data_IF_939716132500
#
_entry.id   IF_939716132500
#
_cell.length_a   1.000
_cell.length_b   1.000
_cell.length_c   1.000
_cell.angle_alpha   90.00
_cell.angle_beta   90.00
_cell.angle_gamma   90.00
#
_symmetry.space_group_name_H-M   'P 1'
#
loop_
_entity.id
_entity.type
_entity.pdbx_description
1 polymer ?
#
# COMPACT_ATOMS: atom_id res chain seq x y z
N UNK A 1 -21.63 2.91 12.30
CA UNK A 1 -20.48 4.26 12.45
C UNK A 1 -20.02 3.51 10.67
N UNK A 2 -20.74 4.56 9.63
CA UNK A 2 -20.43 4.66 8.73
C UNK A 2 -19.01 5.18 8.03
N UNK A 3 -18.20 4.50 7.50
CA UNK A 3 -16.68 4.67 7.10
C UNK A 3 -17.10 5.84 5.63
N UNK A 4 -16.10 7.28 6.00
CA UNK A 4 -16.82 8.07 5.14
C UNK A 4 -15.62 8.05 3.94
N UNK A 5 -14.41 7.37 3.96
CA UNK A 5 -13.59 7.03 2.78
C UNK A 5 -13.95 6.34 1.24
N UNK A 6 -13.99 7.03 0.28
CA UNK A 6 -14.81 6.83 -0.53
C UNK A 6 -13.88 4.98 -1.25
N UNK A 7 -15.38 4.41 -1.12
CA UNK A 7 -14.60 2.72 -2.28
C UNK A 7 -14.60 3.18 -3.60
N UNK A 8 -13.03 2.47 -3.13
CA UNK A 8 -12.46 2.82 -5.31
C UNK A 8 -12.24 0.95 -5.46
N UNK A 9 -12.86 1.17 -7.07
CA UNK A 9 -12.71 -0.29 -7.58
C UNK A 9 -11.51 -0.54 -8.24
N UNK A 10 -10.50 -1.38 -7.47
CA UNK A 10 -9.13 -1.59 -7.59
C UNK A 10 -9.39 -2.60 -8.81
N UNK A 11 -8.59 -2.29 -10.00
CA UNK A 11 -8.79 -3.74 -11.23
C UNK A 11 -6.99 -4.11 -10.72
N UNK A 12 -7.32 -5.35 -10.65
CA UNK A 12 -5.97 -6.11 -10.35
C UNK A 12 -5.85 -7.50 -10.65
N UNK A 13 -4.76 -8.02 -11.33
CA UNK A 13 -4.76 -8.93 -12.02
C UNK A 13 -4.75 -10.51 -10.53
N UNK A 14 -5.46 -11.69 -11.34
CA UNK A 14 -5.40 -12.71 -10.13
C UNK A 14 -4.58 -12.99 -9.72
N UNK A 15 -2.92 -12.90 -10.17
CA UNK A 15 -1.86 -13.44 -9.65
C UNK A 15 -1.65 -12.87 -8.32
N UNK A 16 -1.45 -11.13 -8.55
CA UNK A 16 -1.35 -10.11 -7.96
C UNK A 16 -2.61 -10.37 -6.42
N UNK A 17 -3.51 -10.33 -6.80
CA UNK A 17 -4.72 -10.22 -5.49
C UNK A 17 -3.95 -11.46 -4.78
N UNK A 18 -4.03 -12.88 -5.27
CA UNK A 18 -3.31 -13.96 -4.59
C UNK A 18 -2.16 -13.50 -4.03
N UNK A 19 -1.48 -12.66 -4.19
CA UNK A 19 -0.25 -12.58 -3.35
C UNK A 19 -0.16 -11.22 -1.88
N UNK A 20 -1.34 -10.86 -2.52
CA UNK A 20 -1.79 -9.60 -1.70
C UNK A 20 -2.38 -10.56 -0.67
N UNK A 21 -3.47 -11.60 -1.01
CA UNK A 21 -4.43 -11.94 -0.11
C UNK A 21 -3.34 -13.01 0.85
N UNK A 22 -1.88 -13.71 0.12
CA UNK A 22 -1.64 -14.23 1.48
C UNK A 22 -0.75 -13.46 2.05
N UNK A 23 0.03 -12.56 1.83
CA UNK A 23 0.70 -11.84 2.58
C UNK A 23 -0.49 -11.06 3.55
N UNK A 24 -1.87 -10.40 3.77
CA UNK A 24 -2.71 -10.30 4.75
C UNK A 24 -2.81 -10.88 5.42
N UNK A 25 -3.13 -12.60 5.02
CA UNK A 25 -3.31 -13.54 5.88
C UNK A 25 -2.20 -13.73 6.89
N UNK A 26 -0.64 -13.84 5.86
CA UNK A 26 0.60 -13.96 6.95
C UNK A 26 0.72 -12.58 8.18
N UNK A 27 0.25 -11.36 7.51
CA UNK A 27 0.59 -10.22 8.64
C UNK A 27 -1.15 -9.97 9.68
N UNK A 28 -1.66 -10.81 9.90
CA UNK A 28 -2.92 -11.15 10.35
C UNK A 28 -3.92 -9.90 10.07
N UNK A 29 -3.99 -9.55 9.10
CA UNK A 29 -4.81 -8.21 8.70
C UNK A 29 -5.77 -8.33 7.37
N UNK A 30 -6.53 -7.55 7.48
CA UNK A 30 -7.43 -7.55 6.47
C UNK A 30 -6.79 -7.09 4.99
N UNK A 31 -7.39 -7.64 3.88
CA UNK A 31 -6.52 -7.35 2.58
C UNK A 31 -6.36 -5.79 2.01
N UNK A 32 -7.55 -5.15 2.78
CA UNK A 32 -7.81 -3.60 2.57
C UNK A 32 -6.39 -2.97 3.21
N UNK A 33 -6.06 -3.27 4.55
CA UNK A 33 -4.98 -2.39 5.10
C UNK A 33 -3.99 -3.14 4.88
N UNK A 34 -3.42 -4.35 4.63
CA UNK A 34 -2.16 -4.40 3.99
C UNK A 34 -2.49 -3.99 1.78
N UNK A 35 -3.07 -3.77 1.26
CA UNK A 35 -3.17 -2.73 0.65
C UNK A 35 -2.55 -1.48 0.97
N UNK A 36 -3.63 -1.04 1.99
CA UNK A 36 -2.99 0.74 2.06
C UNK A 36 -1.66 0.43 2.69
N UNK A 37 -1.21 -0.22 3.37
CA UNK A 37 -0.14 -0.27 3.98
C UNK A 37 1.39 -0.22 3.00
N UNK A 38 0.65 -1.29 1.88
CA UNK A 38 1.60 -1.76 0.91
C UNK A 38 2.22 0.05 -0.14
N UNK A 39 0.72 0.58 -0.26
CA UNK A 39 1.00 1.50 -0.90
C UNK A 39 1.97 2.83 0.13
N UNK A 40 1.27 2.93 0.82
CA UNK A 40 2.28 3.86 2.14
C UNK A 40 3.55 3.50 1.93
N UNK A 41 3.93 2.32 2.47
CA UNK A 41 5.51 1.97 2.30
C UNK A 41 6.19 2.34 1.05
N UNK A 42 5.45 2.11 -0.60
CA UNK A 42 6.02 2.08 -1.94
C UNK A 42 6.50 4.44 -1.79
N UNK A 43 5.09 4.91 -0.92
CA UNK A 43 5.51 6.26 -1.33
C UNK A 43 6.45 6.95 0.05
N UNK A 44 6.66 6.59 0.89
CA UNK A 44 6.94 7.02 2.14
C UNK A 44 8.60 6.94 1.84
N UNK A 45 8.68 5.30 0.96
CA UNK A 45 10.54 5.05 0.03
C UNK A 45 10.67 6.55 -0.53
N UNK A 46 9.64 7.18 -1.56
CA UNK A 46 10.28 8.23 -2.22
C UNK A 46 10.20 9.16 -1.44
N UNK A 47 9.57 9.96 -0.16
CA UNK A 47 9.86 10.96 0.48
C UNK A 47 10.99 10.69 1.00
N UNK A 48 11.46 9.64 1.23
CA UNK A 48 12.86 9.50 1.61
C UNK A 48 13.95 9.86 1.10
N UNK A 49 13.45 9.46 -0.32
CA UNK A 49 15.07 9.35 -1.16
C UNK A 49 14.98 10.87 -2.06
N UNK A 50 14.20 11.90 -1.87
CA UNK A 50 13.88 13.06 -2.64
C UNK A 50 14.92 14.24 -1.62
N UNK A 51 14.84 14.06 -0.62
CA UNK A 51 15.33 14.63 0.36
C UNK A 51 17.07 14.98 0.82
N UNK A 52 17.60 13.27 0.23
CA UNK A 52 19.12 13.16 0.32
C UNK A 52 19.69 13.56 -1.15
N UNK A 53 18.68 14.02 -1.96
CA UNK A 53 19.86 14.28 -3.62
C UNK A 53 19.08 15.42 -3.72
N UNK A 54 18.49 16.74 -2.57
CA UNK A 54 18.74 18.28 -2.71
C UNK A 54 19.95 18.59 -1.97
N UNK A 55 20.27 18.07 -0.56
CA UNK A 55 20.97 18.67 -0.04
C UNK A 55 22.90 18.65 -0.55
N UNK A 56 23.21 17.91 -1.84
CA UNK A 56 24.76 17.83 -1.84
C UNK A 56 24.91 18.64 -3.47
N UNK A 57 23.82 19.81 -3.60
CA UNK A 57 23.91 20.96 -4.82
C UNK A 57 25.02 21.83 -4.46
#
# INVERSE_FOLDING_TARGET
MSRTDPQFKLRMPAALRAQVEQSAWAARRSLNAEIVICLESSFAHVASSTNVQERSA
#
